data_IF_370501134053
#
_entry.id   IF_370501134053
#
_cell.length_a   1.000
_cell.length_b   1.000
_cell.length_c   1.000
_cell.angle_alpha   90.00
_cell.angle_beta   90.00
_cell.angle_gamma   90.00
#
_symmetry.space_group_name_H-M   'P 1'
#
loop_
_entity.id
_entity.type
_entity.pdbx_description
1 polymer ?
#
# COMPACT_ATOMS: atom_id res chain seq x y z
N UNK A 1 -66.11 -34.72 -7.37
CA UNK A 1 -65.11 -34.48 -7.32
C UNK A 1 -65.03 -33.06 -8.29
N UNK A 2 -64.59 -32.09 -7.69
CA UNK A 2 -63.88 -30.93 -8.81
C UNK A 2 -62.71 -30.89 -9.52
N UNK A 3 -62.53 -30.70 -10.63
CA UNK A 3 -61.29 -31.05 -12.00
C UNK A 3 -61.26 -29.95 -12.85
N UNK A 4 -60.39 -29.39 -12.75
CA UNK A 4 -60.06 -28.46 -13.36
C UNK A 4 -59.76 -28.61 -15.26
N UNK A 5 -60.14 -27.67 -16.28
CA UNK A 5 -59.67 -28.15 -17.55
C UNK A 5 -58.40 -27.94 -17.65
N UNK A 6 -58.10 -28.77 -19.09
CA UNK A 6 -56.42 -28.27 -19.56
C UNK A 6 -56.26 -27.32 -19.65
N UNK A 7 -57.09 -26.15 -19.50
CA UNK A 7 -56.82 -25.04 -19.81
C UNK A 7 -56.68 -24.13 -18.10
N UNK A 8 -57.75 -24.64 -17.41
CA UNK A 8 -57.73 -24.52 -16.15
C UNK A 8 -56.26 -24.94 -15.04
N UNK A 9 -56.11 -25.70 -15.52
CA UNK A 9 -54.49 -26.50 -15.03
C UNK A 9 -53.36 -25.56 -15.85
N UNK A 10 -53.85 -25.16 -16.72
CA UNK A 10 -52.20 -24.00 -17.38
C UNK A 10 -52.22 -22.87 -16.84
N UNK A 11 -53.44 -22.22 -16.89
CA UNK A 11 -53.98 -21.23 -15.83
C UNK A 11 -53.12 -21.33 -14.47
N UNK A 12 -53.11 -21.95 -13.23
CA UNK A 12 -53.30 -22.24 -12.11
C UNK A 12 -51.80 -22.71 -12.26
N UNK A 13 -51.25 -23.59 -13.17
CA UNK A 13 -49.85 -23.62 -12.90
C UNK A 13 -49.06 -22.16 -13.02
N UNK A 14 -49.46 -21.78 -14.15
CA UNK A 14 -48.93 -20.20 -14.44
C UNK A 14 -48.43 -19.56 -12.88
N UNK A 15 -49.61 -19.32 -12.37
CA UNK A 15 -50.09 -18.76 -11.42
C UNK A 15 -49.45 -19.05 -10.14
N UNK A 16 -49.26 -20.49 -10.29
CA UNK A 16 -48.05 -20.86 -8.82
C UNK A 16 -47.02 -20.92 -9.24
N UNK A 17 -46.10 -20.80 -10.46
CA UNK A 17 -45.14 -19.79 -10.83
C UNK A 17 -44.71 -18.46 -10.59
N UNK A 18 -45.74 -17.63 -10.66
CA UNK A 18 -45.50 -16.58 -10.98
C UNK A 18 -45.51 -16.01 -9.50
N UNK A 19 -46.11 -17.03 -9.10
CA UNK A 19 -46.13 -16.56 -7.19
C UNK A 19 -45.41 -17.12 -6.48
N UNK A 20 -44.53 -18.40 -7.10
CA UNK A 20 -43.34 -18.60 -6.43
C UNK A 20 -42.29 -17.62 -6.40
N UNK A 21 -42.07 -17.01 -7.97
CA UNK A 21 -41.20 -16.45 -8.44
C UNK A 21 -41.15 -14.58 -7.26
N UNK A 22 -42.39 -14.43 -6.96
CA UNK A 22 -42.55 -12.96 -6.88
C UNK A 22 -42.17 -13.23 -4.96
N UNK A 23 -42.29 -14.58 -4.82
CA UNK A 23 -42.10 -14.62 -3.09
C UNK A 23 -40.78 -15.22 -2.96
N UNK A 24 -39.54 -15.19 -3.86
CA UNK A 24 -38.67 -16.44 -4.34
C UNK A 24 -37.75 -14.74 -3.09
N UNK A 25 -37.38 -15.10 -2.11
CA UNK A 25 -36.46 -14.17 -1.50
C UNK A 25 -35.48 -14.08 -2.39
N UNK A 26 -35.04 -13.41 -3.08
CA UNK A 26 -33.93 -12.45 -3.92
C UNK A 26 -32.77 -12.47 -2.53
N UNK A 27 -31.86 -13.17 -2.40
CA UNK A 27 -30.27 -12.58 -2.08
C UNK A 27 -30.08 -11.70 -2.34
N UNK A 28 -30.38 -10.27 -2.54
CA UNK A 28 -29.47 -9.05 -2.88
C UNK A 28 -28.39 -8.94 -2.21
N UNK A 29 -27.20 -9.18 -2.93
CA UNK A 29 -25.81 -9.46 -2.20
C UNK A 29 -25.37 -8.10 -2.19
N UNK A 30 -25.05 -7.38 -0.96
CA UNK A 30 -25.01 -5.43 -0.67
C UNK A 30 -23.46 -5.44 -1.87
N UNK A 31 -23.77 -4.47 -2.31
CA UNK A 31 -23.02 -3.67 -3.66
C UNK A 31 -23.29 -2.39 -3.13
N UNK A 32 -21.26 -2.01 -3.17
CA UNK A 32 -20.83 -0.45 -2.90
C UNK A 32 -21.23 -0.16 -4.73
N UNK A 33 -21.90 0.97 -4.74
CA UNK A 33 -22.09 1.78 -6.08
C UNK A 33 -21.63 3.04 -5.41
N UNK A 34 -20.73 4.03 -5.82
CA UNK A 34 -19.29 2.65 -7.01
C UNK A 34 -18.75 2.04 -6.26
N UNK A 35 -17.96 0.44 -7.01
CA UNK A 35 -17.32 0.31 -6.49
C UNK A 35 -16.17 0.67 -5.84
N UNK A 36 -15.66 0.23 -4.88
CA UNK A 36 -14.64 0.66 -3.68
C UNK A 36 -13.04 0.77 -4.71
N UNK A 37 -12.46 1.68 -4.79
CA UNK A 37 -11.08 1.85 -5.74
C UNK A 37 -9.92 1.35 -4.55
N UNK A 38 -9.09 1.34 -5.56
CA UNK A 38 -7.48 0.30 -4.84
C UNK A 38 -6.56 1.44 -4.99
N UNK A 39 -6.24 2.24 -4.08
CA UNK A 39 -5.63 3.35 -4.23
C UNK A 39 -4.63 3.30 -3.86
N UNK A 40 -4.30 2.93 -2.89
CA UNK A 40 -2.93 2.77 -2.60
C UNK A 40 -2.11 1.59 -3.73
N UNK A 41 -3.07 0.73 -4.75
CA UNK A 41 -2.31 -0.06 -5.87
C UNK A 41 -2.07 1.23 -6.86
N UNK A 42 -3.12 2.10 -7.14
CA UNK A 42 -2.96 2.84 -8.19
C UNK A 42 -1.75 3.59 -7.75
N UNK A 43 -2.04 4.26 -6.26
CA UNK A 43 -0.28 4.45 -6.09
C UNK A 43 0.90 4.26 -6.64
N UNK A 44 1.01 2.18 -6.07
CA UNK A 44 2.05 2.05 -6.46
C UNK A 44 2.52 2.23 -8.17
N UNK A 45 1.69 2.10 -9.24
CA UNK A 45 1.21 2.14 -10.38
C UNK A 45 2.15 3.15 -11.43
N UNK A 46 0.86 3.97 -10.82
CA UNK A 46 0.86 5.04 -11.43
C UNK A 46 1.62 6.59 -11.00
N UNK A 47 1.71 6.91 -9.41
CA UNK A 47 2.22 7.40 -8.87
C UNK A 47 3.58 7.89 -9.11
N UNK A 48 4.23 9.30 -9.76
CA UNK A 48 5.38 9.98 -10.44
C UNK A 48 6.48 9.95 -9.01
N UNK A 49 7.45 8.99 -8.71
CA UNK A 49 7.84 8.99 -7.29
C UNK A 49 9.24 10.26 -7.72
N UNK A 50 9.42 10.83 -8.43
CA UNK A 50 10.38 12.24 -8.47
C UNK A 50 9.85 13.08 -8.72
N UNK A 51 9.86 14.12 -8.03
CA UNK A 51 9.90 15.94 -8.30
C UNK A 51 10.39 16.95 -7.70
N UNK A 52 10.79 18.14 -8.75
CA UNK A 52 12.25 18.45 -8.37
C UNK A 52 12.03 18.94 -7.18
N UNK A 53 11.26 19.18 -6.57
CA UNK A 53 11.76 19.52 -4.56
C UNK A 53 11.57 18.55 -3.86
N UNK A 54 11.75 17.26 -3.82
CA UNK A 54 11.43 16.23 -3.21
C UNK A 54 12.74 15.43 -3.16
N UNK A 55 13.80 15.15 -2.06
CA UNK A 55 14.58 14.31 -1.98
C UNK A 55 14.30 13.02 -2.83
N UNK A 56 15.66 12.64 -3.63
CA UNK A 56 15.22 11.42 -4.28
C UNK A 56 15.14 10.03 -3.45
N UNK A 57 14.47 9.30 -3.97
CA UNK A 57 13.44 8.29 -3.19
C UNK A 57 13.36 8.20 -1.85
N UNK A 58 12.67 9.37 -1.46
CA UNK A 58 11.10 10.27 -0.14
C UNK A 58 10.25 9.24 -0.76
N UNK A 59 10.05 9.23 -1.92
CA UNK A 59 8.22 9.07 -2.39
C UNK A 59 8.43 7.56 -2.27
N UNK A 60 9.11 7.08 -2.65
CA UNK A 60 9.66 5.79 -2.52
C UNK A 60 9.65 4.89 -0.83
N UNK A 61 10.88 5.63 -0.73
CA UNK A 61 10.28 5.18 0.72
C UNK A 61 9.46 5.35 1.50
N UNK A 62 8.57 6.58 1.80
CA UNK A 62 7.76 7.25 2.04
C UNK A 62 6.24 5.77 1.24
N UNK A 63 6.45 5.20 0.06
CA UNK A 63 5.54 4.21 0.05
C UNK A 63 5.59 3.21 0.66
N UNK A 64 6.79 2.80 0.50
CA UNK A 64 7.48 1.30 1.31
C UNK A 64 7.01 0.98 3.23
N UNK A 65 7.01 2.42 3.70
CA UNK A 65 6.58 2.67 5.02
C UNK A 65 4.91 2.85 4.95
N UNK A 66 4.07 3.15 4.31
CA UNK A 66 2.94 2.57 4.02
C UNK A 66 2.34 1.26 4.26
N UNK A 67 3.17 0.80 3.27
CA UNK A 67 2.89 -0.71 3.14
C UNK A 67 3.27 -1.74 4.61
N UNK A 68 4.34 -1.22 4.64
CA UNK A 68 5.21 -1.60 5.85
C UNK A 68 4.23 -1.67 7.56
N UNK A 69 3.79 -0.28 7.27
CA UNK A 69 2.88 -0.30 8.54
C UNK A 69 1.57 -0.62 8.57
N UNK A 70 1.00 -1.08 7.10
CA UNK A 70 -0.38 -1.84 7.15
C UNK A 70 0.01 -3.20 6.89
N UNK A 71 0.91 -3.72 6.73
CA UNK A 71 1.13 -4.88 6.74
C UNK A 71 1.78 -5.99 8.25
N UNK A 72 2.45 -5.29 8.78
CA UNK A 72 2.78 -5.39 10.11
C UNK A 72 2.41 -4.49 11.49
N UNK A 73 0.97 -4.07 11.30
CA UNK A 73 0.12 -2.81 12.22
C UNK A 73 0.80 -3.38 13.59
N UNK A 74 0.79 -4.60 14.02
CA UNK A 74 1.09 -4.34 15.19
C UNK A 74 2.39 -4.35 15.74
N UNK A 75 3.17 -4.07 15.35
CA UNK A 75 5.06 -3.12 15.08
C UNK A 75 5.18 -1.95 15.17
N UNK A 76 6.08 -1.43 16.18
CA UNK A 76 6.50 0.13 16.55
C UNK A 76 7.48 0.57 15.83
N UNK A 77 7.32 0.82 14.34
CA UNK A 77 8.50 0.85 13.51
C UNK A 77 9.24 2.47 13.89
N UNK A 78 9.89 2.61 13.76
CA UNK A 78 11.57 3.26 13.65
C UNK A 78 11.88 3.73 12.19
N UNK A 79 11.46 5.02 11.83
CA UNK A 79 12.65 5.25 10.36
C UNK A 79 12.90 6.77 10.25
N UNK A 80 13.34 7.37 9.80
CA UNK A 80 14.07 8.63 9.32
C UNK A 80 13.88 9.05 7.87
N UNK A 81 14.10 10.06 8.14
CA UNK A 81 14.57 10.75 6.79
C UNK A 81 15.11 10.46 5.96
N UNK A 82 15.19 10.29 4.57
CA UNK A 82 16.29 9.96 3.56
C UNK A 82 17.80 11.02 3.59
N UNK A 83 18.64 10.12 3.85
CA UNK A 83 19.99 10.00 3.84
C UNK A 83 20.15 10.91 5.15
N UNK A 84 19.24 10.61 6.18
CA UNK A 84 20.02 10.28 7.71
C UNK A 84 20.36 9.00 7.56
N UNK A 85 21.76 8.64 7.36
CA UNK A 85 22.12 7.62 7.44
C UNK A 85 22.20 6.58 8.54
N UNK A 86 21.41 5.56 8.42
CA UNK A 86 21.18 4.16 9.44
C UNK A 86 21.82 3.78 10.16
N UNK A 87 23.36 4.10 10.21
CA UNK A 87 24.63 3.74 10.87
C UNK A 87 24.58 4.89 12.15
N UNK A 88 24.55 6.30 11.46
CA UNK A 88 24.76 7.18 12.42
C UNK A 88 23.82 7.05 13.61
N UNK A 89 22.43 6.40 13.41
CA UNK A 89 20.79 6.23 14.32
C UNK A 89 20.83 5.30 14.89
N UNK A 90 22.34 4.33 14.92
CA UNK A 90 21.92 2.85 15.35
C UNK A 90 20.76 2.22 14.58
N UNK A 91 20.55 2.49 13.46
CA UNK A 91 19.38 1.31 12.60
C UNK A 91 20.11 0.22 11.89
N UNK A 92 19.48 -0.69 11.55
CA UNK A 92 19.49 -2.01 11.10
C UNK A 92 19.53 -1.51 9.34
N UNK A 93 18.18 -0.96 9.61
CA UNK A 93 17.72 -0.76 8.12
C UNK A 93 16.89 0.76 7.86
N UNK A 94 16.31 1.02 6.58
CA UNK A 94 15.40 2.35 6.74
C UNK A 94 13.90 2.53 7.41
N UNK A 95 13.87 0.94 8.03
CA UNK A 95 12.55 0.98 8.19
C UNK A 95 12.53 -0.26 9.32
N UNK A 96 12.42 -0.58 10.35
CA UNK A 96 12.72 -0.98 11.39
C UNK A 96 11.40 -1.22 12.41
N UNK A 97 11.50 -2.24 12.76
CA UNK A 97 10.02 -2.69 13.08
C UNK A 97 9.92 -3.61 14.60
N UNK A 98 9.81 -3.31 15.66
CA UNK A 98 10.05 -3.90 16.96
C UNK A 98 8.55 -3.99 17.69
N UNK A 99 9.02 -5.50 18.25
CA UNK A 99 7.94 -5.74 19.56
C UNK A 99 8.86 -5.67 20.48
N UNK A 100 8.17 -4.94 21.87
CA UNK A 100 8.80 -4.22 23.22
C UNK A 100 10.06 -3.62 22.86
N UNK A 101 11.08 -4.98 23.17
CA UNK A 101 12.58 -4.19 23.27
C UNK A 101 12.95 -5.30 21.51
N UNK A 102 12.78 -5.84 20.93
CA UNK A 102 13.12 -6.94 20.36
C UNK A 102 12.90 -6.42 18.71
N UNK A 103 13.68 -6.81 17.84
CA UNK A 103 13.66 -5.85 16.64
C UNK A 103 13.63 -7.20 15.84
N UNK A 104 12.37 -7.33 15.33
CA UNK A 104 11.39 -8.20 14.65
C UNK A 104 10.98 -8.35 13.66
N UNK A 105 11.55 -7.07 12.71
CA UNK A 105 11.69 -7.12 11.03
C UNK A 105 12.97 -5.42 10.87
N UNK A 106 13.25 -5.67 10.18
CA UNK A 106 14.21 -4.56 9.56
C UNK A 106 14.52 -4.57 7.44
N UNK A 107 13.81 -3.79 7.54
CA UNK A 107 13.76 -2.96 5.84
C UNK A 107 14.70 -2.13 5.22
N UNK A 108 15.13 -2.55 4.56
CA UNK A 108 15.54 -1.94 3.28
C UNK A 108 15.31 -1.33 2.42
N UNK A 109 15.11 -0.17 1.63
CA UNK A 109 14.61 0.19 0.51
C UNK A 109 15.18 1.41 -0.50
N UNK A 110 15.24 0.46 -1.61
CA UNK A 110 15.97 1.07 -2.86
C UNK A 110 14.93 1.54 -4.05
N UNK A 111 15.11 2.57 -4.35
CA UNK A 111 14.66 3.14 -5.87
C UNK A 111 15.50 3.12 -6.55
N UNK A 112 15.69 1.74 -6.97
CA UNK A 112 16.13 1.36 -8.24
C UNK A 112 16.19 0.00 -8.41
N UNK A 113 16.53 -0.46 -10.00
CA UNK A 113 16.97 -2.12 -10.31
C UNK A 113 17.72 -2.53 -9.16
N UNK A 114 18.03 -3.75 -9.13
CA UNK A 114 18.91 -4.46 -8.44
C UNK A 114 19.24 -5.53 -9.00
N UNK A 115 20.78 -5.83 -9.35
CA UNK A 115 20.66 -6.80 -10.00
C UNK A 115 22.38 -7.34 -9.34
N UNK A 116 23.14 -8.36 -10.36
CA UNK A 116 24.46 -8.95 -9.94
C UNK A 116 25.19 -7.76 -9.66
N UNK A 117 24.86 -6.47 -10.33
CA UNK A 117 26.26 -6.08 -10.36
C UNK A 117 26.29 -5.19 -9.37
N UNK A 118 25.40 -4.72 -9.03
CA UNK A 118 24.79 -4.12 -7.32
C UNK A 118 24.57 -4.38 -6.66
N UNK A 119 23.69 -5.69 -6.53
CA UNK A 119 23.43 -6.42 -4.92
C UNK A 119 24.04 -5.97 -3.51
N UNK A 120 25.77 -6.55 -4.00
CA UNK A 120 26.31 -6.65 -2.49
C UNK A 120 26.57 -5.43 -2.13
N UNK A 121 27.22 -4.16 -3.45
CA UNK A 121 27.00 -2.72 -2.94
C UNK A 121 26.05 -2.42 -1.96
N UNK A 122 24.67 -2.01 -3.12
CA UNK A 122 23.28 -1.79 -2.00
C UNK A 122 22.76 -2.41 -0.91
N UNK A 123 23.03 -3.74 -0.76
CA UNK A 123 22.33 -4.53 0.07
C UNK A 123 23.18 -5.52 0.97
N UNK A 124 24.74 -5.20 1.10
CA UNK A 124 25.40 -5.91 1.69
C UNK A 124 25.19 -5.81 3.21
N UNK A 125 25.43 -4.52 3.73
CA UNK A 125 24.46 -4.65 4.98
C UNK A 125 23.36 -5.54 5.82
N UNK A 126 22.15 -5.58 4.52
CA UNK A 126 21.37 -5.93 4.92
C UNK A 126 21.64 -7.70 4.85
N UNK A 127 22.25 -7.87 4.10
CA UNK A 127 22.52 -9.11 4.03
C UNK A 127 23.33 -9.97 5.97
N UNK A 128 24.01 -8.73 6.23
CA UNK A 128 25.19 -8.61 7.59
C UNK A 128 23.75 -8.70 8.74
N UNK A 129 22.55 -7.98 8.49
CA UNK A 129 21.71 -7.99 9.51
C UNK A 129 20.71 -9.12 9.42
N UNK A 130 20.52 -10.19 8.45
CA UNK A 130 19.83 -10.90 7.78
C UNK A 130 20.66 -12.36 9.23
N UNK A 131 22.08 -12.37 9.10
CA UNK A 131 23.22 -13.24 9.22
C UNK A 131 23.76 -13.13 10.71
N UNK A 132 23.34 -11.93 11.02
CA UNK A 132 23.74 -11.84 12.62
C UNK A 132 22.75 -11.45 13.22
N UNK A 133 20.98 -11.23 13.50
CA UNK A 133 20.00 -11.06 13.93
C UNK A 133 19.09 -11.83 13.78
N UNK A 134 18.30 -12.27 14.60
CA UNK A 134 16.73 -13.14 14.51
C UNK A 134 15.84 -12.40 13.82
N UNK A 135 16.16 -11.20 13.52
CA UNK A 135 14.86 -10.21 12.99
C UNK A 135 15.00 -10.50 11.37
N UNK A 136 14.07 -10.69 10.48
CA UNK A 136 13.27 -10.60 9.63
C UNK A 136 13.98 -9.25 8.68
N UNK A 137 15.08 -10.00 7.96
CA UNK A 137 15.90 -8.53 6.91
C UNK A 137 15.04 -9.01 5.71
N UNK A 138 14.11 -7.24 5.14
CA UNK A 138 13.74 -7.52 4.02
C UNK A 138 14.39 -6.14 3.33
N UNK A 139 14.48 -6.61 1.88
CA UNK A 139 14.75 -5.25 0.96
C UNK A 139 13.69 -5.44 0.18
N UNK A 140 13.27 -3.78 -0.21
CA UNK A 140 12.13 -3.91 -0.80
C UNK A 140 12.89 -2.65 -2.05
N UNK A 141 12.84 -3.26 -3.41
CA UNK A 141 13.15 -2.44 -4.70
C UNK A 141 12.44 -2.62 -5.73
N UNK A 142 12.64 -1.58 -6.63
CA UNK A 142 11.46 -1.42 -7.44
C UNK A 142 11.62 -2.83 -8.56
N UNK A 143 12.51 -3.29 -8.71
CA UNK A 143 13.01 -4.47 -9.64
C UNK A 143 14.16 -5.10 -9.16
N UNK A 144 13.78 -6.49 -8.99
CA UNK A 144 15.26 -7.47 -9.31
C UNK A 144 15.25 -8.30 -9.98
N UNK A 145 16.88 -8.56 -10.38
CA UNK A 145 16.86 -9.65 -11.68
C UNK A 145 17.33 -11.28 -10.69
N UNK A 146 16.55 -12.29 -11.44
CA UNK A 146 16.72 -13.68 -11.00
C UNK A 146 17.90 -14.07 -10.10
N UNK A 147 19.13 -14.02 -10.62
CA UNK A 147 20.53 -13.48 -9.41
C UNK A 147 20.64 -12.84 -9.06
N UNK A 148 20.40 -11.85 -8.35
CA UNK A 148 20.42 -11.21 -7.51
C UNK A 148 19.41 -11.55 -6.41
N UNK A 149 18.14 -11.57 -6.51
CA UNK A 149 17.81 -12.26 -6.26
C UNK A 149 17.93 -13.64 -5.56
N UNK A 150 18.33 -14.49 -6.19
CA UNK A 150 18.53 -15.85 -5.33
C UNK A 150 19.74 -15.63 -4.54
N UNK A 151 21.28 -14.90 -4.95
CA UNK A 151 22.23 -14.07 -3.82
C UNK A 151 21.62 -13.87 -2.69
N UNK A 152 20.57 -13.00 -2.65
CA UNK A 152 19.54 -12.54 -1.21
C UNK A 152 18.99 -13.21 -0.34
N UNK A 153 18.70 -14.35 -1.28
CA UNK A 153 17.91 -15.32 -0.37
C UNK A 153 18.27 -16.53 0.26
N UNK A 154 19.75 -16.19 -0.48
CA UNK A 154 20.59 -17.41 0.18
C UNK A 154 21.14 -17.04 1.24
N UNK A 155 21.33 -15.71 1.34
CA UNK A 155 21.77 -14.50 2.11
C UNK A 155 20.85 -14.44 3.80
N UNK A 156 19.38 -15.39 3.69
CA UNK A 156 18.15 -15.11 4.47
C UNK A 156 17.57 -13.50 4.22
N UNK A 157 17.68 -12.62 3.20
CA UNK A 157 17.05 -11.15 3.39
C UNK A 157 15.93 -12.09 1.92
N UNK A 158 14.52 -11.42 2.37
CA UNK A 158 13.23 -11.41 1.83
C UNK A 158 13.51 -10.20 1.18
N UNK A 159 13.25 -10.85 -0.40
CA UNK A 159 13.05 -9.48 -0.80
C UNK A 159 11.78 -9.50 -1.95
N UNK A 160 11.22 -8.01 -1.83
CA UNK A 160 10.06 -7.85 -1.92
C UNK A 160 10.18 -6.72 -3.58
N UNK A 161 9.94 -7.01 -4.41
CA UNK A 161 9.80 -5.61 -5.98
C UNK A 161 8.57 -5.30 -5.98
N UNK A 162 8.26 -4.40 -6.96
CA UNK A 162 6.87 -3.46 -7.00
C UNK A 162 6.06 -4.83 -7.90
N UNK A 163 6.52 -5.48 -8.16
CA UNK A 163 5.53 -6.68 -8.66
C UNK A 163 5.08 -7.20 -7.59
N UNK A 164 5.71 -7.70 -6.60
CA UNK A 164 5.83 -8.98 -5.47
C UNK A 164 4.66 -7.89 -4.41
N UNK A 165 4.92 -6.73 -3.83
CA UNK A 165 3.33 -5.59 -3.76
C UNK A 165 2.60 -5.67 -4.01
N UNK A 166 2.83 -5.45 -5.99
CA UNK A 166 1.54 -5.04 -6.42
C UNK A 166 0.87 -6.54 -6.72
N UNK A 167 1.14 -7.80 -6.57
CA UNK A 167 0.63 -9.41 -6.36
C UNK A 167 -0.26 -9.20 -4.89
N UNK A 168 0.73 -8.86 -3.74
CA UNK A 168 -0.11 -8.69 -2.40
C UNK A 168 -1.68 -7.98 -2.35
N UNK A 169 -0.99 -6.74 -2.78
CA UNK A 169 -2.04 -6.07 -3.16
C UNK A 169 -3.70 -5.93 -3.16
N UNK A 170 -3.43 -7.02 -3.82
CA UNK A 170 -4.61 -7.43 -5.20
C UNK A 170 -5.68 -8.04 -3.61
N UNK A 171 -4.99 -8.63 -2.50
CA UNK A 171 -5.83 -9.05 -1.65
C UNK A 171 -5.85 -8.74 -0.31
N UNK A 172 -5.45 -6.96 -0.34
CA UNK A 172 -6.12 -5.88 0.59
C UNK A 172 -7.00 -5.72 0.17
N UNK A 173 -8.31 -5.54 0.71
CA UNK A 173 -9.03 -4.57 1.37
C UNK A 173 -9.13 -3.03 0.45
N UNK A 174 -10.22 -2.49 0.55
CA UNK A 174 -9.87 -0.93 0.67
C UNK A 174 -9.63 -0.26 1.89
N UNK A 175 -9.52 -0.97 2.93
CA UNK A 175 -9.55 0.13 4.27
C UNK A 175 -7.93 -0.41 4.60
N UNK A 176 -7.21 -1.76 4.41
CA UNK A 176 -5.84 -1.90 4.44
C UNK A 176 -5.34 -0.92 3.70
N UNK A 177 -5.60 -1.06 2.32
CA UNK A 177 -4.67 -0.08 1.54
C UNK A 177 -4.94 1.36 1.76
N UNK A 178 -6.15 1.85 2.25
CA UNK A 178 -6.57 3.35 2.60
C UNK A 178 -5.27 3.82 4.21
N UNK A 179 -5.23 2.41 4.82
CA UNK A 179 -4.25 2.55 6.15
C UNK A 179 -2.80 2.52 5.40
N UNK A 180 -2.70 1.89 4.36
CA UNK A 180 -1.12 2.51 4.00
C UNK A 180 -0.98 3.80 3.29
N UNK A 181 -1.96 4.26 2.63
CA UNK A 181 -2.15 5.68 2.39
C UNK A 181 -1.85 6.61 3.14
N UNK A 182 -2.67 6.50 4.54
CA UNK A 182 -2.59 7.06 5.59
C UNK A 182 -0.90 7.01 6.50
N UNK A 183 -0.22 6.13 6.14
CA UNK A 183 1.23 5.89 6.28
C UNK A 183 1.80 6.14 5.41
N UNK A 184 1.78 6.19 4.20
CA UNK A 184 2.83 7.30 3.60
C UNK A 184 2.72 8.77 3.51
N UNK A 185 1.16 9.53 3.78
CA UNK A 185 1.30 10.71 4.03
C UNK A 185 1.24 10.88 5.00
N UNK A 186 1.94 10.05 6.54
CA UNK A 186 2.07 10.49 7.46
C UNK A 186 3.93 10.38 7.62
N UNK A 187 4.54 9.24 6.85
CA UNK A 187 6.15 9.90 6.68
C UNK A 187 6.16 11.30 5.70
N UNK A 188 5.26 11.67 4.99
CA UNK A 188 5.86 13.01 4.01
C UNK A 188 5.47 14.13 5.24
N UNK A 189 4.45 14.06 5.68
CA UNK A 189 4.44 15.00 6.71
C UNK A 189 5.01 15.71 7.89
N UNK A 190 5.65 14.20 8.74
CA UNK A 190 5.96 14.40 9.95
C UNK A 190 7.67 13.36 10.13
N UNK A 191 7.98 12.49 9.31
CA UNK A 191 9.05 11.98 8.89
C UNK A 191 10.03 12.65 7.94
N UNK A 192 9.53 13.11 6.69
CA UNK A 192 10.58 13.43 6.19
C UNK A 192 10.28 15.40 6.02
N UNK A 193 9.21 15.79 6.66
CA UNK A 193 9.10 17.05 6.81
C UNK A 193 8.53 17.67 5.59
N UNK A 194 8.35 16.95 4.37
CA UNK A 194 7.84 17.38 2.88
C UNK A 194 6.05 18.11 2.62
N UNK A 195 5.83 19.16 2.97
CA UNK A 195 4.53 19.49 2.90
C UNK A 195 4.28 19.36 1.27
N UNK A 196 5.18 19.61 0.83
CA UNK A 196 5.06 19.89 -1.38
C UNK A 196 4.96 18.52 -0.95
N UNK A 197 5.41 17.71 -1.22
CA UNK A 197 5.17 15.73 -0.99
C UNK A 197 3.63 15.64 -0.48
N UNK A 198 3.78 15.59 0.23
CA UNK A 198 1.89 15.75 1.12
C UNK A 198 0.94 16.31 0.29
N UNK A 199 0.98 17.64 -0.48
CA UNK A 199 0.40 18.06 -1.40
C UNK A 199 0.22 17.33 -2.94
N UNK A 200 1.35 16.78 -3.11
CA UNK A 200 1.15 15.88 -4.38
C UNK A 200 0.65 14.82 -4.31
N UNK A 201 0.41 14.16 -3.39
CA UNK A 201 0.17 13.08 -3.06
C UNK A 201 -1.07 12.86 -2.78
N UNK A 202 -1.56 13.90 -1.91
CA UNK A 202 -2.95 14.40 -1.96
C UNK A 202 -4.02 14.77 -3.42
N UNK A 203 -3.28 15.21 -3.92
CA UNK A 203 -3.73 15.90 -5.55
C UNK A 203 -3.81 14.51 -6.42
N UNK A 204 -3.05 13.70 -6.16
CA UNK A 204 -2.90 12.05 -6.82
C UNK A 204 -4.24 11.42 -6.75
N UNK A 205 -4.19 11.38 -5.22
CA UNK A 205 -5.26 10.37 -4.59
C UNK A 205 -6.74 11.20 -5.10
N UNK A 206 -7.00 12.43 -4.42
CA UNK A 206 -8.44 12.90 -5.03
C UNK A 206 -8.63 12.86 -6.77
N UNK A 207 -7.52 12.64 -7.70
CA UNK A 207 -7.90 12.12 -9.17
C UNK A 207 -8.16 10.70 -9.43
N UNK A 208 -8.11 9.68 -8.51
CA UNK A 208 -8.49 8.82 -8.59
C UNK A 208 -9.67 8.25 -7.32
N UNK A 209 -9.77 8.65 -6.34
CA UNK A 209 -10.81 8.42 -5.09
C UNK A 209 -11.23 10.03 -4.32
N UNK A 210 -12.12 10.68 -5.01
CA UNK A 210 -12.16 11.98 -4.53
C UNK A 210 -13.00 12.02 -2.92
N UNK A 211 -13.56 10.82 -2.35
CA UNK A 211 -13.98 10.94 -1.70
C UNK A 211 -13.12 10.25 -0.33
N UNK A 212 -11.99 9.74 -0.53
CA UNK A 212 -10.71 9.28 0.38
C UNK A 212 -10.70 10.31 1.37
N UNK A 213 -10.58 9.78 2.54
CA UNK A 213 -10.69 10.62 4.00
C UNK A 213 -9.08 11.31 4.28
N UNK A 214 -8.32 10.69 3.22
CA UNK A 214 -6.88 11.28 4.20
C UNK A 214 -6.87 12.59 2.96
N UNK A 215 -7.78 12.81 1.96
CA UNK A 215 -8.25 14.05 1.55
C UNK A 215 -8.71 15.19 2.41
N UNK A 216 -8.65 15.16 3.84
CA UNK A 216 -9.27 15.92 4.89
C UNK A 216 -7.86 16.75 4.99
N UNK A 217 -6.48 16.49 4.58
CA UNK A 217 -5.80 17.52 5.16
C UNK A 217 -5.26 17.88 3.28
N UNK A 218 -5.85 18.02 2.18
CA UNK A 218 -5.74 18.53 1.01
C UNK A 218 -5.91 20.05 1.23
N UNK A 219 -4.56 20.71 1.03
CA UNK A 219 -4.92 22.49 1.10
C UNK A 219 -6.06 22.54 -0.38
N UNK A 220 -6.98 23.67 0.46
CA UNK A 220 -7.77 24.22 -0.77
C UNK A 220 -6.53 25.16 -1.95
N UNK A 221 -6.75 25.40 -2.75
CA UNK A 221 -6.14 25.91 -3.60
C UNK A 221 -5.61 27.42 -3.45
N UNK A 222 -6.52 28.08 -2.43
CA UNK A 222 -6.86 29.34 -2.58
C UNK A 222 -6.29 29.91 -1.38
N UNK A 223 -5.58 29.40 -0.18
CA UNK A 223 -5.06 29.79 0.65
C UNK A 223 -3.40 30.26 0.77
N UNK A 224 -3.11 30.01 -0.49
CA UNK A 224 -1.76 30.40 -0.42
C UNK A 224 -1.45 32.04 -1.52
N UNK A 225 -2.39 32.33 -1.58
CA UNK A 225 -2.47 33.75 -2.15
C UNK A 225 -2.90 35.07 -1.28
N UNK A 226 -2.89 34.65 0.22
CA UNK A 226 -3.60 35.10 0.98
C UNK A 226 -2.40 35.77 2.17
N UNK A 227 -1.30 35.39 1.95
CA UNK A 227 -0.07 35.91 3.12
C UNK A 227 1.35 36.26 3.23
N UNK A 228 1.10 36.81 1.85
CA UNK A 228 2.41 37.63 1.03
C UNK A 228 1.98 39.27 1.05
N UNK A 229 0.54 39.90 1.19
CA UNK A 229 0.69 40.55 1.24
C UNK A 229 0.02 41.20 2.62
N UNK A 230 0.75 41.22 3.68
CA UNK A 230 0.70 42.31 4.74
C UNK A 230 2.11 42.79 5.00
#
# INVERSE_FOLDING_TARGET
AFRLSRDGRFVAAQELFDLGLERLESSEYERHDPPLEEPFLKVLRDYTRKAPNEQGGSAYQALCYGYVKAEWPHLSLRVSKVRTGSSRQQRYGDIDGYHGPDLMISVEVKDRVIDESNVSAELGTMMKVAQNTTAIAIAICTEVSPEARETLEEADVRVLDDEDISRQLRFWDYHKQNRALHGMVHFFANIEENPDGVQRLLRFVASIDPDNRVLDHLADSDVQMGLDET
#
